data_IF_729944426708
#
_entry.id   IF_729944426708
#
_cell.length_a   1.000
_cell.length_b   1.000
_cell.length_c   1.000
_cell.angle_alpha   90.00
_cell.angle_beta   90.00
_cell.angle_gamma   90.00
#
_symmetry.space_group_name_H-M   'P 1'
#
loop_
_entity.id
_entity.type
_entity.pdbx_description
1 polymer ?
#
# COMPACT_ATOMS: atom_id res chain seq x y z
N UNK A 1 28.45 20.34 -26.31
CA UNK A 1 29.41 20.65 -24.93
C UNK A 1 28.57 21.46 -25.04
N UNK A 2 27.88 22.01 -23.46
CA UNK A 2 27.81 22.57 -22.41
C UNK A 2 26.47 22.63 -21.73
N UNK A 3 26.29 21.02 -21.08
CA UNK A 3 25.40 20.76 -20.18
C UNK A 3 25.32 22.25 -18.92
N UNK A 4 24.45 22.59 -18.19
CA UNK A 4 24.60 23.99 -17.49
C UNK A 4 24.25 23.45 -16.43
N UNK A 5 25.44 23.84 -15.90
CA UNK A 5 26.06 23.50 -14.08
C UNK A 5 25.03 23.52 -13.10
N UNK A 6 23.76 24.78 -13.66
CA UNK A 6 22.80 25.11 -12.49
C UNK A 6 21.54 24.24 -12.25
N UNK A 7 21.54 22.57 -12.39
CA UNK A 7 20.40 22.49 -12.70
C UNK A 7 20.58 21.74 -11.03
N UNK A 8 20.98 22.11 -9.95
CA UNK A 8 21.32 20.98 -9.17
C UNK A 8 21.55 21.79 -7.44
N UNK A 9 22.05 23.18 -7.78
CA UNK A 9 22.76 24.11 -5.76
C UNK A 9 21.73 24.10 -5.60
N UNK A 10 20.43 24.30 -5.79
CA UNK A 10 19.21 24.62 -4.55
C UNK A 10 18.40 23.18 -4.03
N UNK A 11 18.21 22.20 -5.22
CA UNK A 11 18.32 20.90 -4.68
C UNK A 11 18.97 20.16 -3.19
N UNK A 12 20.57 20.23 -3.68
CA UNK A 12 21.90 19.90 -3.08
C UNK A 12 21.63 20.99 -2.25
N UNK A 13 21.39 22.17 -1.73
CA UNK A 13 21.28 22.93 -0.48
C UNK A 13 20.36 22.56 -0.21
N UNK A 14 19.04 22.60 -0.39
CA UNK A 14 17.72 22.35 0.95
C UNK A 14 17.94 20.52 1.24
N UNK A 15 18.57 19.58 0.09
CA UNK A 15 18.76 18.33 0.87
C UNK A 15 20.10 18.92 2.24
N UNK A 16 21.02 19.31 1.86
CA UNK A 16 21.86 19.58 3.03
C UNK A 16 21.12 20.34 4.23
N UNK A 17 19.61 21.23 4.06
CA UNK A 17 19.25 21.84 5.58
C UNK A 17 18.40 20.88 5.82
N UNK A 18 18.16 20.22 5.43
CA UNK A 18 17.11 19.32 5.86
C UNK A 18 15.73 19.35 5.72
N UNK A 19 15.58 19.99 4.10
CA UNK A 19 14.40 20.12 3.28
C UNK A 19 14.39 19.27 2.12
N UNK A 20 14.25 18.04 2.62
CA UNK A 20 14.14 17.31 1.56
C UNK A 20 12.67 17.41 1.07
N UNK A 21 12.69 17.06 -0.51
CA UNK A 21 10.62 17.22 -1.02
C UNK A 21 10.48 18.41 -1.45
N UNK A 22 10.88 20.00 -1.63
CA UNK A 22 10.85 20.75 -1.67
C UNK A 22 10.49 20.68 -3.35
N UNK A 23 11.22 20.27 -3.78
CA UNK A 23 10.75 20.39 -5.60
C UNK A 23 9.88 19.30 -6.03
N UNK A 24 9.85 18.25 -5.11
CA UNK A 24 9.21 17.16 -5.59
C UNK A 24 7.52 17.65 -5.46
N UNK A 25 7.18 18.19 -3.96
CA UNK A 25 6.12 19.35 -3.95
C UNK A 25 5.49 19.81 -4.70
N UNK A 26 6.38 20.57 -5.44
CA UNK A 26 5.84 21.83 -6.08
C UNK A 26 5.71 21.14 -7.89
N UNK A 27 6.23 20.05 -7.79
CA UNK A 27 6.27 19.86 -8.97
C UNK A 27 4.94 18.26 -9.26
N UNK A 28 4.41 18.61 -8.07
CA UNK A 28 3.22 17.18 -7.86
C UNK A 28 2.18 18.19 -7.49
N UNK A 29 2.17 20.05 -7.26
CA UNK A 29 1.41 20.87 -7.15
C UNK A 29 1.33 21.60 -9.03
N UNK A 30 1.95 21.45 -9.44
CA UNK A 30 1.98 21.54 -11.07
C UNK A 30 1.06 20.75 -11.45
N UNK A 31 1.10 19.21 -11.79
CA UNK A 31 0.27 18.43 -12.11
C UNK A 31 -1.01 18.27 -11.53
N UNK A 32 -1.30 18.62 -10.19
CA UNK A 32 -3.14 18.90 -9.98
C UNK A 32 -3.44 20.40 -10.40
N UNK A 33 -2.77 20.90 -10.75
CA UNK A 33 -2.94 22.30 -11.62
C UNK A 33 -4.06 21.72 -13.04
N UNK A 34 -3.93 20.67 -13.67
CA UNK A 34 -3.82 20.75 -14.77
C UNK A 34 -5.77 19.74 -14.84
N UNK A 35 -6.03 20.10 -16.29
CA UNK A 35 -7.69 20.06 -16.65
C UNK A 35 -8.08 19.72 -17.86
N UNK A 36 -8.24 18.42 -17.92
CA UNK A 36 -7.78 17.43 -17.01
C UNK A 36 -6.44 16.64 -16.19
N UNK A 37 -6.56 16.07 -14.99
CA UNK A 37 -5.42 15.92 -14.56
C UNK A 37 -4.89 14.54 -15.44
N UNK A 38 -3.65 14.81 -15.57
CA UNK A 38 -2.84 13.74 -16.30
C UNK A 38 -2.47 12.76 -15.05
N UNK A 39 -3.64 11.48 -15.12
CA UNK A 39 -3.26 10.20 -14.58
C UNK A 39 -1.95 9.36 -14.68
N UNK A 40 -1.41 9.47 -16.16
CA UNK A 40 -0.16 8.48 -16.34
C UNK A 40 1.05 9.32 -15.49
N UNK A 41 1.30 10.75 -15.11
CA UNK A 41 1.88 11.42 -14.70
C UNK A 41 1.83 11.29 -13.39
N UNK A 42 0.65 11.36 -13.18
CA UNK A 42 0.49 11.03 -11.30
C UNK A 42 1.11 10.02 -10.99
N UNK A 43 0.70 8.76 -11.81
CA UNK A 43 1.50 7.39 -12.00
C UNK A 43 2.41 7.52 -11.46
N UNK A 44 3.51 8.07 -12.48
CA UNK A 44 5.01 7.99 -12.74
C UNK A 44 5.38 8.91 -11.39
N UNK A 45 4.99 9.92 -10.96
CA UNK A 45 5.77 10.34 -10.00
C UNK A 45 5.26 9.43 -8.73
N UNK A 46 4.01 9.12 -8.34
CA UNK A 46 3.90 7.80 -7.24
C UNK A 46 4.75 7.01 -7.63
N UNK A 47 5.27 6.28 -8.83
CA UNK A 47 5.96 5.23 -8.51
C UNK A 47 7.13 5.81 -7.99
N UNK A 48 8.02 7.03 -8.46
CA UNK A 48 9.60 7.93 -8.18
C UNK A 48 9.43 8.55 -7.16
N UNK A 49 8.52 8.57 -6.66
CA UNK A 49 8.56 9.85 -5.37
C UNK A 49 7.57 9.67 -4.46
N UNK A 50 8.03 9.54 -2.34
CA UNK A 50 6.82 9.86 -2.02
C UNK A 50 5.74 10.92 -1.91
N UNK A 51 4.28 10.31 -1.60
CA UNK A 51 3.25 11.65 -1.98
C UNK A 51 3.92 12.49 -0.75
N UNK A 52 3.87 14.05 -0.76
CA UNK A 52 3.21 14.70 0.07
C UNK A 52 2.07 14.51 1.11
N UNK A 53 2.03 14.14 2.47
CA UNK A 53 0.84 13.84 3.19
C UNK A 53 -0.49 14.59 2.85
N UNK A 54 -0.38 16.24 2.59
CA UNK A 54 -2.30 16.79 2.34
C UNK A 54 -1.96 16.29 1.08
N UNK A 55 -1.48 16.00 -0.11
CA UNK A 55 -2.33 15.26 -1.21
C UNK A 55 -2.10 13.92 -1.36
N UNK A 56 -1.91 13.15 -0.03
CA UNK A 56 -1.30 11.56 -0.86
C UNK A 56 -3.32 10.80 -0.65
N UNK A 57 -4.09 11.41 0.00
CA UNK A 57 -5.66 10.87 -0.11
C UNK A 57 -6.46 11.37 -1.45
N UNK A 58 -5.61 12.64 -1.66
CA UNK A 58 -6.29 13.02 -3.12
C UNK A 58 -5.84 12.53 -4.11
N UNK A 59 -4.55 12.37 -4.54
CA UNK A 59 -4.16 11.52 -5.55
C UNK A 59 -4.53 9.88 -5.29
N UNK A 60 -4.44 9.33 -4.40
CA UNK A 60 -4.87 7.86 -3.85
C UNK A 60 -6.46 8.33 -5.06
N UNK A 61 -6.92 9.02 -4.69
CA UNK A 61 -8.19 8.76 -4.93
C UNK A 61 -8.80 9.14 -6.59
N UNK A 62 -7.88 9.42 -6.87
CA UNK A 62 -7.75 10.03 -8.32
C UNK A 62 -7.31 8.51 -9.26
N UNK A 63 -5.90 8.09 -8.48
CA UNK A 63 -5.16 6.69 -8.85
C UNK A 63 -5.87 5.44 -8.91
N UNK A 64 -6.92 5.35 -7.57
CA UNK A 64 -8.11 4.17 -7.26
C UNK A 64 -9.38 4.70 -8.40
N UNK A 65 -9.55 5.47 -9.33
CA UNK A 65 -11.11 5.65 -9.85
C UNK A 65 -11.80 6.19 -8.86
N UNK A 66 -11.87 6.69 -7.65
CA UNK A 66 -12.98 7.27 -7.12
C UNK A 66 -13.33 8.55 -7.62
N UNK A 67 -12.23 9.32 -8.09
CA UNK A 67 -12.35 10.28 -8.33
C UNK A 67 -11.86 10.55 -9.76
N UNK A 68 -13.00 11.51 -10.88
CA UNK A 68 -12.21 11.46 -12.25
C UNK A 68 -11.31 12.41 -12.44
N UNK A 69 -10.78 12.37 -13.15
CA UNK A 69 -9.47 13.18 -14.11
C UNK A 69 -9.97 14.60 -13.36
N UNK A 70 -11.02 15.29 -14.30
CA UNK A 70 -11.60 16.15 -14.18
C UNK A 70 -11.82 16.43 -12.75
N UNK A 71 -11.26 17.67 -12.66
CA UNK A 71 -11.60 18.35 -11.10
C UNK A 71 -12.56 19.04 -10.10
N UNK A 72 -13.05 19.78 -11.91
CA UNK A 72 -14.59 20.31 -11.48
C UNK A 72 -15.80 19.36 -11.34
N UNK A 73 -15.53 18.45 -11.51
CA UNK A 73 -16.33 17.21 -11.59
C UNK A 73 -16.50 16.69 -9.44
N UNK A 74 -15.09 16.95 -9.14
CA UNK A 74 -14.72 16.10 -7.70
C UNK A 74 -16.09 16.54 -6.41
N UNK A 75 -16.84 17.48 -6.72
CA UNK A 75 -17.54 18.19 -5.60
C UNK A 75 -18.68 17.12 -5.78
N UNK A 76 -19.31 16.83 -7.16
CA UNK A 76 -20.30 16.03 -7.50
C UNK A 76 -20.08 14.45 -7.35
N UNK A 77 -19.07 14.01 -7.39
CA UNK A 77 -18.84 12.93 -7.51
C UNK A 77 -18.50 12.80 -6.00
N UNK A 78 -17.95 13.11 -5.30
CA UNK A 78 -18.02 13.20 -3.66
C UNK A 78 -18.86 13.46 -2.94
N UNK A 79 -20.16 14.25 -3.12
CA UNK A 79 -21.94 13.98 -2.89
C UNK A 79 -22.43 12.07 -3.12
N UNK A 80 -22.26 12.17 -4.77
CA UNK A 80 -22.49 10.95 -5.11
C UNK A 80 -21.83 9.55 -3.83
N UNK A 81 -20.81 9.78 -3.33
CA UNK A 81 -19.69 8.95 -3.11
C UNK A 81 -20.60 8.70 -1.51
N UNK A 82 -21.12 9.80 -0.96
CA UNK A 82 -21.64 10.21 0.54
C UNK A 82 -23.13 9.38 0.39
N UNK A 83 -23.35 9.80 -0.31
CA UNK A 83 -25.13 9.35 -0.41
C UNK A 83 -25.31 7.87 -0.76
N UNK A 84 -24.62 7.16 -1.44
CA UNK A 84 -24.42 5.31 -1.96
C UNK A 84 -23.94 5.24 -0.36
N UNK A 85 -22.63 5.55 0.67
CA UNK A 85 -22.33 5.14 1.21
C UNK A 85 -23.35 5.13 2.54
N UNK A 86 -24.47 6.24 2.70
CA UNK A 86 -25.40 6.17 3.92
C UNK A 86 -26.08 5.02 3.22
N UNK A 87 -26.59 5.21 2.15
CA UNK A 87 -27.72 4.01 1.96
C UNK A 87 -27.26 2.92 2.03
N UNK A 88 -26.31 2.51 1.76
CA UNK A 88 -25.13 0.85 2.21
C UNK A 88 -25.90 0.93 3.39
N UNK A 89 -25.17 1.84 4.66
CA UNK A 89 -24.90 1.81 5.63
C UNK A 89 -26.58 1.81 6.31
N UNK A 90 -27.23 2.52 6.00
CA UNK A 90 -28.47 2.33 6.30
C UNK A 90 -29.81 1.22 5.86
N UNK A 91 -29.02 0.38 4.70
CA UNK A 91 -29.72 -0.73 4.67
C UNK A 91 -29.50 -1.77 5.60
N UNK A 92 -27.70 -2.14 5.48
CA UNK A 92 -27.09 -2.69 7.13
C UNK A 92 -27.66 -2.44 8.51
N UNK A 93 -28.01 -1.60 8.66
CA UNK A 93 -28.93 -0.68 9.88
C UNK A 93 -30.52 -1.89 9.76
N UNK A 94 -30.69 -1.54 8.93
CA UNK A 94 -31.95 -1.83 8.99
C UNK A 94 -32.42 -3.78 8.90
N UNK A 95 -31.12 -3.99 8.26
CA UNK A 95 -31.36 -5.91 8.39
C UNK A 95 -30.68 -5.96 9.79
N UNK A 96 -30.33 -5.33 10.46
CA UNK A 96 -29.41 -5.51 11.49
C UNK A 96 -28.65 -6.10 11.59
N UNK A 97 -27.67 -6.51 10.32
CA UNK A 97 -26.27 -6.26 10.73
C UNK A 97 -24.71 -5.85 11.22
N UNK A 98 -25.21 -4.54 11.40
CA UNK A 98 -24.43 -3.68 11.98
C UNK A 98 -25.19 -2.64 12.68
N UNK A 99 -24.67 -2.19 14.07
CA UNK A 99 -25.54 -1.30 15.17
C UNK A 99 -24.52 -0.15 15.49
N UNK A 100 -24.55 1.11 16.67
CA UNK A 100 -23.68 1.85 16.66
C UNK A 100 -22.85 1.61 16.95
N UNK A 101 -22.38 0.34 18.09
CA UNK A 101 -21.71 -0.35 18.79
C UNK A 101 -20.50 -0.95 17.47
N UNK A 102 -21.15 -1.47 16.21
CA UNK A 102 -20.01 -1.78 15.43
C UNK A 102 -18.76 -1.14 15.08
N UNK A 103 -17.59 -1.47 15.55
CA UNK A 103 -16.47 -1.39 14.68
C UNK A 103 -16.55 -0.39 13.10
N UNK A 104 -16.13 0.80 12.88
CA UNK A 104 -15.88 1.26 11.53
C UNK A 104 -15.40 -0.03 10.39
N UNK A 105 -14.24 -0.64 10.80
CA UNK A 105 -13.89 -1.39 9.85
C UNK A 105 -14.60 -2.68 9.63
N UNK A 106 -15.16 -2.96 10.60
CA UNK A 106 -16.35 -4.05 10.58
C UNK A 106 -17.64 -3.65 9.92
N UNK A 107 -18.08 -2.43 9.91
CA UNK A 107 -18.92 -1.96 9.04
C UNK A 107 -18.63 -1.46 7.86
N UNK A 108 -17.15 -1.28 7.56
CA UNK A 108 -17.00 -1.30 5.70
C UNK A 108 -16.71 -2.76 5.06
N UNK A 109 -16.46 -3.57 6.16
CA UNK A 109 -16.71 -4.93 5.83
C UNK A 109 -18.12 -5.22 5.32
N UNK A 110 -18.77 -5.19 6.06
CA UNK A 110 -20.28 -5.30 6.29
C UNK A 110 -20.90 -4.76 4.45
N UNK A 111 -20.10 -3.51 4.19
CA UNK A 111 -20.93 -2.67 3.01
C UNK A 111 -20.33 -3.27 1.83
N UNK A 112 -19.07 -3.79 2.13
CA UNK A 112 -18.03 -4.29 0.53
C UNK A 112 -18.96 -6.02 0.48
N UNK A 113 -19.26 -6.43 1.50
CA UNK A 113 -19.66 -7.84 1.55
C UNK A 113 -21.15 -7.32 0.91
N UNK A 114 -22.03 -6.71 0.88
CA UNK A 114 -23.57 -6.09 0.64
C UNK A 114 -23.18 -5.95 -0.80
N UNK A 115 -22.36 -4.90 -1.26
CA UNK A 115 -22.14 -4.65 -2.36
C UNK A 115 -21.49 -5.69 -3.23
N UNK A 116 -20.41 -6.38 -3.24
CA UNK A 116 -20.14 -7.22 -4.12
C UNK A 116 -21.28 -8.80 -3.93
N UNK A 117 -22.43 -8.71 -3.43
CA UNK A 117 -23.61 -9.72 -3.42
C UNK A 117 -22.75 -10.93 -2.25
N UNK A 118 -21.98 -10.62 -1.35
CA UNK A 118 -21.01 -11.62 -1.03
C UNK A 118 -21.72 -11.19 0.65
N UNK A 119 -23.00 -10.76 1.10
CA UNK A 119 -23.21 -10.80 2.29
C UNK A 119 -24.13 -12.34 2.78
N UNK A 120 -23.71 -12.64 3.68
CA UNK A 120 -24.56 -14.01 4.06
C UNK A 120 -25.31 -13.78 5.08
N UNK A 121 -26.24 -14.49 5.49
CA UNK A 121 -27.65 -14.62 6.38
C UNK A 121 -26.71 -14.31 7.67
N UNK A 122 -27.23 -13.52 8.70
CA UNK A 122 -26.63 -13.39 9.64
C UNK A 122 -26.55 -15.03 11.03
N UNK A 123 -27.44 -15.70 10.54
CA UNK A 123 -27.68 -16.86 11.19
C UNK A 123 -26.53 -18.35 10.62
N UNK A 124 -25.42 -17.63 9.93
CA UNK A 124 -24.86 -18.61 8.79
C UNK A 124 -23.35 -18.10 8.90
N UNK A 125 -23.30 -16.86 9.68
CA UNK A 125 -22.11 -16.73 10.31
C UNK A 125 -21.26 -17.36 11.05
N UNK A 126 -20.41 -18.40 10.68
CA UNK A 126 -19.19 -18.54 11.72
C UNK A 126 -18.11 -17.58 12.07
N UNK A 127 -17.23 -17.56 13.16
CA UNK A 127 -16.47 -16.79 13.30
C UNK A 127 -15.39 -17.17 12.50
N UNK A 128 -15.29 -18.57 11.93
CA UNK A 128 -13.69 -18.08 10.91
C UNK A 128 -14.25 -17.17 9.23
N UNK A 129 -15.78 -17.27 9.44
CA UNK A 129 -15.85 -16.21 7.90
C UNK A 129 -15.39 -15.23 8.10
N UNK A 130 -14.46 -14.66 9.18
CA UNK A 130 -13.95 -13.03 9.06
C UNK A 130 -12.76 -12.55 7.77
N UNK A 131 -13.38 -11.77 6.94
CA UNK A 131 -11.81 -11.77 5.76
C UNK A 131 -11.11 -11.06 6.80
N UNK A 132 -9.95 -11.52 7.30
CA UNK A 132 -9.34 -10.73 7.60
C UNK A 132 -7.90 -9.89 7.01
N UNK A 133 -8.52 -10.43 6.05
CA UNK A 133 -7.45 -9.77 5.17
C UNK A 133 -7.72 -8.03 4.77
N UNK A 134 -8.73 -8.28 4.54
CA UNK A 134 -10.29 -6.91 4.22
C UNK A 134 -10.12 -5.75 5.71
N UNK A 135 -10.03 -6.91 6.70
CA UNK A 135 -9.72 -5.61 8.41
C UNK A 135 -8.52 -5.40 8.58
N UNK A 136 -7.64 -5.70 8.23
CA UNK A 136 -6.19 -5.91 8.49
C UNK A 136 -6.06 -4.61 7.23
N UNK A 137 -6.40 -4.60 6.04
CA UNK A 137 -6.16 -3.41 4.95
C UNK A 137 -7.56 -2.08 5.55
N UNK A 138 -7.99 -2.53 6.22
CA UNK A 138 -9.43 -1.29 6.50
C UNK A 138 -9.09 -0.88 8.05
N UNK A 139 -8.06 -1.21 8.82
CA UNK A 139 -7.58 -1.16 10.00
C UNK A 139 -6.63 0.03 9.63
N UNK A 140 -5.65 -0.60 8.66
CA UNK A 140 -4.44 0.65 8.22
C UNK A 140 -5.10 1.88 7.82
N UNK A 141 -5.83 1.28 7.13
CA UNK A 141 -6.66 2.53 6.25
C UNK A 141 -7.54 3.89 6.83
N UNK A 142 -8.10 3.05 7.86
CA UNK A 142 -8.88 4.35 9.31
C UNK A 142 -7.51 4.97 10.35
N UNK A 143 -6.27 4.51 10.48
CA UNK A 143 -5.17 5.13 10.88
C UNK A 143 -4.90 6.41 9.67
N UNK A 144 -4.86 6.32 8.28
CA UNK A 144 -4.52 7.30 7.42
C UNK A 144 -5.19 8.12 7.43
N UNK A 145 -6.61 7.71 7.53
CA UNK A 145 -7.86 8.62 6.42
C UNK A 145 -8.81 8.91 7.94
N UNK A 146 -9.10 9.76 7.85
CA UNK A 146 -10.11 10.26 8.73
C UNK A 146 -11.40 10.52 8.56
N UNK A 147 -12.14 10.90 7.03
CA UNK A 147 -13.12 10.91 6.78
C UNK A 147 -13.28 8.99 6.61
N UNK A 148 -14.77 8.74 7.43
CA UNK A 148 -15.25 7.50 6.79
C UNK A 148 -15.62 7.34 5.76
N UNK A 149 -16.06 7.69 4.70
CA UNK A 149 -16.52 7.71 3.29
C UNK A 149 -15.09 7.82 2.66
N UNK A 150 -14.19 8.66 2.61
CA UNK A 150 -13.14 8.41 2.22
C UNK A 150 -12.56 7.10 2.03
N UNK A 151 -12.42 6.80 3.64
CA UNK A 151 -11.68 5.19 4.20
C UNK A 151 -12.41 4.09 3.12
N UNK A 152 -13.93 4.40 4.04
CA UNK A 152 -14.47 2.71 2.53
C UNK A 152 -14.26 2.88 1.44
N UNK A 153 -14.02 4.47 0.43
CA UNK A 153 -13.92 4.21 -0.87
C UNK A 153 -12.44 3.70 -1.25
N UNK A 154 -11.79 4.10 -0.35
CA UNK A 154 -10.01 3.83 -0.57
C UNK A 154 -9.91 2.31 -0.43
N UNK A 155 -10.33 1.94 0.58
CA UNK A 155 -10.34 0.23 1.46
C UNK A 155 -10.87 -0.40 0.39
N UNK A 156 -12.03 -0.33 -0.14
CA UNK A 156 -13.29 -0.75 -1.34
C UNK A 156 -12.12 -1.01 -2.55
N UNK A 157 -11.51 0.30 -2.85
CA UNK A 157 -11.26 0.31 -4.50
C UNK A 157 -9.50 -0.52 -4.22
N UNK A 158 -8.85 -0.09 -3.17
CA UNK A 158 -7.43 -0.67 -2.85
C UNK A 158 -7.68 -2.22 -3.39
N UNK A 159 -8.69 -2.95 -2.49
CA UNK A 159 -8.68 -3.84 -2.35
C UNK A 159 -9.05 -4.85 -3.33
N UNK A 160 -10.32 -4.11 -4.23
CA UNK A 160 -10.83 -4.23 -5.43
C UNK A 160 -9.38 -4.43 -6.54
N UNK A 161 -9.21 -3.37 -6.89
CA UNK A 161 -7.95 -2.91 -7.95
C UNK A 161 -7.19 -4.08 -7.33
N UNK A 162 -6.46 -4.31 -5.94
CA UNK A 162 -5.36 -4.99 -6.03
C UNK A 162 -5.69 -6.22 -6.22
N UNK A 163 -6.77 -7.02 -6.03
CA UNK A 163 -7.25 -8.50 -6.56
C UNK A 163 -7.17 -8.30 -8.05
N UNK A 164 -8.35 -7.59 -8.61
CA UNK A 164 -8.47 -7.68 -9.98
C UNK A 164 -6.82 -6.89 -11.41
N UNK A 165 -6.40 -6.14 -10.74
CA UNK A 165 -5.10 -6.18 -11.63
C UNK A 165 -3.71 -6.91 -11.12
N UNK A 166 -3.89 -7.40 -9.88
CA UNK A 166 -2.64 -8.30 -9.60
C UNK A 166 -3.12 -10.05 -9.40
N UNK A 167 -4.89 -10.14 -9.64
CA UNK A 167 -4.60 -11.37 -9.38
C UNK A 167 -3.72 -12.38 -9.64
N UNK A 168 -2.93 -12.57 -10.87
CA UNK A 168 -2.60 -13.48 -11.86
C UNK A 168 -1.17 -13.46 -11.77
N UNK A 169 -0.39 -12.24 -11.09
CA UNK A 169 0.30 -11.87 -10.66
C UNK A 169 1.03 -11.96 -8.81
N UNK A 170 -0.23 -11.85 -8.00
CA UNK A 170 0.12 -12.12 -6.36
C UNK A 170 0.86 -13.81 -6.28
N UNK A 171 0.47 -14.87 -7.21
CA UNK A 171 0.84 -15.98 -6.56
C UNK A 171 2.17 -16.36 -7.08
N UNK A 172 3.17 -15.00 -7.54
CA UNK A 172 4.12 -15.05 -8.54
C UNK A 172 4.67 -14.47 -7.62
N UNK A 173 4.63 -13.51 -6.50
CA UNK A 173 5.27 -12.89 -5.80
C UNK A 173 6.26 -13.50 -4.69
N UNK A 174 5.89 -14.86 -4.25
CA UNK A 174 7.15 -15.55 -3.49
C UNK A 174 8.36 -16.09 -4.09
N UNK A 175 7.95 -16.14 -5.26
CA UNK A 175 8.75 -16.65 -6.33
C UNK A 175 9.80 -15.74 -6.81
N UNK A 176 8.97 -14.76 -7.01
CA UNK A 176 10.24 -13.47 -7.41
C UNK A 176 11.01 -12.87 -6.33
N UNK A 177 10.50 -13.48 -4.70
CA UNK A 177 10.88 -12.89 -3.62
C UNK A 177 12.85 -13.67 -3.47
N UNK A 178 12.23 -14.84 -3.69
CA UNK A 178 13.86 -16.37 -4.26
C UNK A 178 14.35 -15.48 -5.36
N UNK A 179 13.84 -15.47 -6.25
CA UNK A 179 14.49 -15.12 -7.57
C UNK A 179 15.46 -13.71 -7.02
N UNK A 180 15.27 -12.63 -6.51
CA UNK A 180 15.63 -11.31 -5.90
C UNK A 180 16.75 -11.09 -5.04
N UNK A 181 16.38 -11.78 -3.88
CA UNK A 181 16.90 -12.60 -2.59
C UNK A 181 18.19 -13.45 -3.46
N UNK A 182 18.09 -14.11 -4.13
CA UNK A 182 19.44 -15.29 -4.59
C UNK A 182 20.41 -13.98 -5.22
N UNK A 183 19.72 -12.80 -5.65
CA UNK A 183 20.58 -11.94 -6.21
C UNK A 183 21.52 -11.05 -5.05
N UNK A 184 20.95 -10.92 -4.18
CA UNK A 184 21.69 -9.75 -3.28
C UNK A 184 22.09 -10.65 -2.27
N UNK A 185 21.55 -11.87 -1.81
CA UNK A 185 22.06 -12.61 -0.44
C UNK A 185 21.80 -13.88 -1.06
N UNK A 186 22.21 -14.99 -1.79
CA UNK A 186 22.10 -16.00 -1.83
C UNK A 186 22.76 -17.13 -0.79
N UNK A 187 23.44 -16.75 0.14
CA UNK A 187 23.70 -17.13 1.54
C UNK A 187 22.80 -17.12 1.94
N UNK A 188 21.78 -16.33 2.33
CA UNK A 188 20.88 -16.34 2.99
C UNK A 188 19.53 -17.41 2.70
N UNK A 189 19.43 -17.18 1.08
CA UNK A 189 18.81 -17.99 0.56
C UNK A 189 19.00 -19.23 0.91
N UNK A 190 20.25 -19.78 0.83
CA UNK A 190 20.11 -21.02 0.90
C UNK A 190 19.79 -21.59 2.35
N UNK A 191 20.37 -20.74 3.21
CA UNK A 191 20.11 -20.81 4.54
C UNK A 191 18.72 -21.24 5.19
N UNK A 192 17.99 -20.21 4.61
CA UNK A 192 16.25 -20.31 4.82
C UNK A 192 15.74 -21.60 4.45
N UNK A 193 15.98 -22.00 3.33
CA UNK A 193 15.78 -23.40 2.16
C UNK A 193 16.72 -24.26 2.97
N UNK A 194 17.39 -24.47 3.19
CA UNK A 194 18.14 -25.69 4.13
C UNK A 194 17.17 -25.62 5.84
N UNK A 195 17.44 -24.88 6.24
CA UNK A 195 16.66 -24.75 7.88
C UNK A 195 14.94 -24.80 7.39
N UNK A 196 14.57 -25.01 6.12
CA UNK A 196 13.24 -24.91 6.28
C UNK A 196 11.99 -23.63 6.83
N UNK A 197 12.41 -22.83 7.33
CA UNK A 197 12.32 -21.65 7.17
C UNK A 197 11.45 -20.77 6.01
N UNK A 198 12.12 -20.73 5.32
CA UNK A 198 11.09 -20.44 3.63
C UNK A 198 9.87 -20.76 3.04
N UNK A 199 9.85 -22.03 3.75
CA UNK A 199 8.10 -22.36 3.59
C UNK A 199 7.14 -21.53 4.78
N UNK A 200 8.01 -21.17 5.79
CA UNK A 200 7.16 -20.48 6.84
C UNK A 200 7.23 -19.20 7.14
N UNK A 201 7.61 -18.51 5.53
CA UNK A 201 7.49 -16.72 6.13
C UNK A 201 5.93 -16.46 5.46
N UNK A 202 5.74 -15.60 6.25
CA UNK A 202 4.56 -14.92 6.49
C UNK A 202 3.47 -14.18 5.22
N UNK A 203 3.78 -15.12 3.84
CA UNK A 203 3.35 -14.28 2.50
C UNK A 203 2.20 -13.99 2.57
N UNK A 204 1.09 -13.98 3.51
CA UNK A 204 -0.49 -13.98 3.14
C UNK A 204 -0.05 -12.52 3.88
N UNK A 205 0.68 -12.24 5.05
CA UNK A 205 0.76 -10.86 5.88
C UNK A 205 1.66 -10.25 4.46
N UNK A 206 2.70 -10.33 4.12
CA UNK A 206 3.42 -9.87 3.13
C UNK A 206 2.11 -9.37 1.61
N UNK A 207 2.15 -10.65 1.19
CA UNK A 207 1.25 -10.23 -0.09
C UNK A 207 -0.16 -10.34 -0.01
N UNK A 208 -1.05 -10.81 0.49
CA UNK A 208 -2.91 -10.55 0.98
C UNK A 208 -2.88 -9.55 1.14
N UNK A 209 -2.08 -9.14 2.78
CA UNK A 209 -2.35 -7.97 3.55
C UNK A 209 -1.34 -6.48 3.12
N UNK A 210 -0.72 -6.86 2.13
CA UNK A 210 0.06 -5.84 1.50
C UNK A 210 0.75 -5.09 2.87
N UNK A 211 1.25 -5.92 3.83
CA UNK A 211 1.82 -5.70 5.65
C UNK A 211 1.10 -4.77 6.12
N UNK A 212 0.12 -4.76 5.67
CA UNK A 212 -1.41 -4.38 6.80
C UNK A 212 -1.13 -5.19 7.91
N UNK A 213 -0.80 -4.62 9.39
CA UNK A 213 -0.64 -5.10 10.45
C UNK A 213 0.68 -5.50 11.31
N UNK A 214 2.11 -5.33 10.16
CA UNK A 214 3.17 -5.45 9.78
C UNK A 214 4.08 -4.29 10.10
N UNK A 215 3.68 -3.27 8.74
CA UNK A 215 4.48 -1.98 9.44
C UNK A 215 3.54 -1.00 10.26
N UNK A 216 4.44 0.31 10.52
CA UNK A 216 3.59 0.86 10.84
C UNK A 216 2.99 1.97 10.02
N UNK A 217 1.87 2.53 9.83
CA UNK A 217 1.03 2.97 8.64
C UNK A 217 2.07 4.34 8.29
N UNK A 218 2.58 5.10 9.29
CA UNK A 218 3.44 5.92 8.84
C UNK A 218 4.44 5.65 7.83
N UNK A 219 5.09 4.54 8.29
CA UNK A 219 6.05 4.03 6.85
C UNK A 219 5.56 3.22 5.60
N UNK A 220 4.16 2.56 6.16
CA UNK A 220 2.82 1.56 5.33
C UNK A 220 2.45 2.53 4.01
N UNK A 221 2.12 3.79 4.22
CA UNK A 221 1.43 4.58 3.03
C UNK A 221 2.82 4.83 2.09
N UNK A 222 3.94 4.54 2.29
CA UNK A 222 5.28 5.44 1.05
C UNK A 222 5.16 3.84 0.11
N UNK A 223 4.78 2.79 0.86
CA UNK A 223 4.83 1.45 -0.20
C UNK A 223 3.28 1.48 -1.02
N UNK A 224 2.14 1.62 0.29
CA UNK A 224 1.01 1.97 -0.77
C UNK A 224 0.83 2.64 -1.83
N UNK A 225 1.77 4.02 -1.64
CA UNK A 225 1.90 4.90 -2.75
C UNK A 225 2.47 4.05 -3.94
N UNK A 226 2.80 3.00 -4.22
CA UNK A 226 3.29 2.30 -5.13
C UNK A 226 2.60 1.19 -5.71
N UNK A 227 1.96 0.37 -4.76
CA UNK A 227 0.83 -0.07 -4.97
C UNK A 227 -0.15 0.10 -5.58
N UNK A 228 -0.95 1.35 -5.02
CA UNK A 228 -1.80 2.23 -5.76
C UNK A 228 -1.34 2.81 -7.37
N UNK A 229 -0.34 2.86 -7.20
CA UNK A 229 0.60 3.90 -8.76
C UNK A 229 0.65 2.38 -9.52
N UNK A 230 0.23 1.51 -9.10
CA UNK A 230 0.23 0.02 -10.11
C UNK A 230 1.66 -0.97 -10.19
N UNK A 231 1.85 -1.06 -8.69
CA UNK A 231 3.29 -2.06 -8.65
C UNK A 231 2.89 -3.05 -7.25
N UNK A 232 3.17 -4.00 -7.63
CA UNK A 232 2.85 -5.12 -6.54
C UNK A 232 3.82 -5.54 -5.96
N UNK A 233 4.97 -5.27 -7.15
CA UNK A 233 6.31 -6.13 -6.98
C UNK A 233 7.09 -5.21 -5.83
N UNK A 234 6.86 -4.11 -5.50
CA UNK A 234 7.34 -3.23 -4.67
C UNK A 234 7.07 -4.16 -2.80
N UNK A 235 6.21 -5.18 -2.87
CA UNK A 235 6.05 -5.70 -1.68
C UNK A 235 7.21 -6.74 -1.68
N UNK A 236 7.59 -7.50 -2.94
CA UNK A 236 8.98 -8.07 -3.39
C UNK A 236 10.09 -7.81 -2.05
N UNK A 237 10.35 -6.88 -2.71
CA UNK A 237 11.35 -6.06 -2.68
C UNK A 237 11.25 -4.99 -0.73
N UNK A 238 10.49 -5.09 -0.17
CA UNK A 238 9.77 -4.91 0.88
C UNK A 238 10.64 -5.95 1.92
N UNK A 239 9.24 -7.39 1.32
CA UNK A 239 9.88 -8.23 2.13
C UNK A 239 11.60 -9.43 2.53
N UNK A 240 12.12 -8.86 0.91
CA UNK A 240 13.23 -9.05 1.14
C UNK A 240 13.75 -7.92 1.74
N UNK A 241 14.25 -6.94 1.72
CA UNK A 241 14.77 -5.80 2.69
C UNK A 241 14.69 -6.41 4.10
N UNK A 242 13.30 -6.94 4.44
CA UNK A 242 13.28 -7.40 5.77
C UNK A 242 14.16 -8.69 6.32
N UNK A 243 13.95 -9.03 5.36
CA UNK A 243 14.82 -10.42 5.80
C UNK A 243 16.62 -10.03 5.69
N UNK A 244 16.92 -9.25 4.87
CA UNK A 244 18.06 -8.61 4.73
C UNK A 244 18.60 -7.83 6.00
N UNK A 245 17.72 -7.00 6.72
CA UNK A 245 17.90 -6.39 7.43
C UNK A 245 18.17 -7.16 9.28
N UNK A 246 17.04 -8.80 8.86
CA UNK A 246 17.54 -9.38 10.18
C UNK A 246 17.93 -10.40 10.04
N UNK A 247 18.73 -10.57 8.87
CA UNK A 247 19.82 -11.63 8.48
C UNK A 247 20.65 -12.45 9.54
N UNK A 248 21.51 -11.77 10.71
CA UNK A 248 21.56 -12.32 11.52
C UNK A 248 21.01 -12.69 12.32
N UNK A 249 19.84 -12.30 12.73
CA UNK A 249 18.98 -12.95 13.31
C UNK A 249 18.33 -13.62 13.07
N UNK A 250 17.58 -13.67 11.46
CA UNK A 250 17.14 -14.97 11.70
C UNK A 250 18.10 -16.41 10.68
N UNK A 251 19.41 -16.62 10.69
CA UNK A 251 20.38 -17.29 10.87
C UNK A 251 20.30 -18.10 12.09
N UNK A 252 20.16 -17.81 13.08
CA UNK A 252 20.14 -18.48 14.23
C UNK A 252 19.23 -18.88 14.79
N UNK A 253 17.68 -18.27 14.15
CA UNK A 253 16.72 -19.43 14.61
C UNK A 253 15.86 -20.44 13.84
N UNK A 254 15.15 -21.15 14.21
CA UNK A 254 14.12 -22.40 14.18
C UNK A 254 12.82 -22.09 13.08
N UNK A 255 12.62 -22.56 12.29
CA UNK A 255 11.26 -22.67 11.41
C UNK A 255 10.23 -21.62 11.90
N UNK A 256 9.57 -22.34 12.74
CA UNK A 256 8.43 -21.80 13.63
C UNK A 256 8.85 -20.52 14.61
N UNK A 257 10.10 -20.35 15.09
CA UNK A 257 10.30 -18.72 15.50
C UNK A 257 10.72 -17.65 14.57
N UNK A 258 10.92 -17.98 12.92
CA UNK A 258 11.12 -17.52 12.16
C UNK A 258 9.82 -16.43 11.80
N UNK A 259 8.42 -17.17 11.40
CA UNK A 259 7.40 -17.02 11.38
C UNK A 259 7.03 -16.07 12.29
N UNK A 260 7.23 -16.29 13.65
CA UNK A 260 6.56 -15.55 14.67
C UNK A 260 7.37 -13.72 14.71
N UNK A 261 8.58 -14.36 14.62
CA UNK A 261 9.62 -13.01 14.88
C UNK A 261 8.96 -12.15 13.75
N UNK A 262 8.68 -12.35 12.56
CA UNK A 262 8.75 -11.59 11.52
C UNK A 262 7.19 -11.15 11.45
N UNK A 263 6.14 -11.64 11.97
CA UNK A 263 4.93 -11.39 12.48
C UNK A 263 5.06 -10.43 13.31
N UNK A 264 6.03 -10.17 14.22
CA UNK A 264 6.32 -9.15 15.16
C UNK A 264 7.82 -8.16 15.20
N UNK A 265 8.05 -8.72 14.14
CA UNK A 265 8.78 -7.50 13.75
C UNK A 265 9.35 -6.08 14.93
N UNK A 266 10.82 -6.01 14.90
CA UNK A 266 10.95 -4.36 15.68
C UNK A 266 10.50 -3.66 14.68
N UNK A 267 10.09 -2.08 15.52
CA UNK A 267 9.17 -1.21 14.35
C UNK A 267 9.74 -0.03 14.46
N UNK A 268 11.42 0.23 14.92
CA UNK A 268 12.30 1.32 15.11
C UNK A 268 13.07 1.60 14.15
N UNK A 269 13.24 0.59 12.88
CA UNK A 269 13.82 0.35 11.69
C UNK A 269 13.39 0.25 10.50
N UNK A 270 11.55 0.46 10.43
CA UNK A 270 10.87 0.17 9.53
C UNK A 270 10.63 1.52 8.39
N UNK A 271 10.83 2.42 8.66
CA UNK A 271 11.45 3.43 7.68
C UNK A 271 12.36 3.43 7.18
N UNK A 272 13.58 3.03 7.67
CA UNK A 272 14.82 2.54 6.34
C UNK A 272 14.84 1.62 5.95
N UNK A 273 14.11 0.19 6.21
CA UNK A 273 14.07 -1.07 5.41
C UNK A 273 12.66 -0.18 4.08
N UNK A 274 11.86 0.53 4.16
CA UNK A 274 10.91 0.98 3.04
C UNK A 274 11.65 1.88 2.19
N UNK A 275 12.65 2.54 2.35
CA UNK A 275 13.36 3.52 1.79
C UNK A 275 13.89 2.48 1.09
N UNK A 276 15.46 1.93 1.53
CA UNK A 276 15.96 0.64 1.00
C UNK A 276 15.21 0.55 0.29
N UNK A 277 14.15 -0.52 0.63
CA UNK A 277 13.65 -1.60 -0.23
C UNK A 277 13.08 -0.85 -1.45
N UNK A 278 12.54 0.38 -1.77
CA UNK A 278 12.10 1.25 -2.42
C UNK A 278 13.70 1.47 -4.18
N UNK A 279 14.41 1.78 -2.74
CA UNK A 279 15.79 2.20 -3.58
C UNK A 279 16.18 0.45 -4.64
N UNK A 280 16.00 -0.65 -3.71
CA UNK A 280 16.42 -1.81 -4.61
C UNK A 280 15.30 -1.91 -5.61
N UNK A 281 14.01 -1.43 -5.42
CA UNK A 281 13.11 -1.90 -6.33
C UNK A 281 13.34 -1.04 -7.70
N UNK A 282 13.79 0.04 -7.76
CA UNK A 282 13.83 0.66 -8.37
C UNK A 282 15.09 0.45 -9.71
N UNK A 283 16.16 0.16 -8.98
CA UNK A 283 17.63 -0.95 -9.27
C UNK A 283 17.20 -1.98 -10.19
N UNK A 284 16.23 -2.60 -9.54
CA UNK A 284 15.90 -3.90 -10.88
C UNK A 284 14.65 -3.89 -11.85
N UNK A 285 13.72 -2.72 -11.49
CA UNK A 285 12.49 -2.74 -12.05
C UNK A 285 12.87 -1.25 -13.03
N UNK A 286 14.02 -0.75 -12.33
CA UNK A 286 13.86 0.86 -13.06
C UNK A 286 13.39 1.91 -12.81
N UNK A 287 13.57 2.97 -13.19
CA UNK A 287 12.33 4.36 -12.20
C UNK A 287 12.38 5.00 -13.63
N UNK A 288 10.54 4.69 -13.19
CA UNK A 288 10.03 5.23 -14.90
C UNK A 288 10.58 6.75 -14.98
N UNK A 289 10.80 7.07 -16.24
CA UNK A 289 11.06 8.54 -16.45
C UNK A 289 9.79 9.41 -16.34
N UNK A 290 10.17 10.43 -15.52
CA UNK A 290 9.13 11.12 -16.04
C UNK A 290 9.55 12.30 -16.78
N UNK A 291 9.01 12.09 -18.04
CA UNK A 291 8.66 13.31 -18.99
C UNK A 291 8.57 14.69 -18.54
N UNK A 292 9.37 15.89 -18.72
CA UNK A 292 8.89 16.81 -18.50
C UNK A 292 8.03 17.69 -19.29
#
# INVERSE_FOLDING_TARGET
>A
MADDPQRNFRSTYYEKVGFRGVEEKKSLEILLKDSPLDVEKLITFSQRFPLPSMYRIHVWKVLLGILPPHSDSHPLVSRYRAEQYEDVRGALVTMRFVNKATPLTELHLRMFQLENQMLRRCSELSPDDVDEDFLAIGHTMEELVDDPVDCYWLVKNFVNQFHHKFGDSIPHLPKSLEHFLSQEDNALLTQLRTSGCLATLPYSLWFKRCFAGCLPDTSLQRVWDKVISGSCKILVFVAMEILLTYKIMLMGMKPEGVANFLCNMPQENTDAIVTKAIDLWHKYCGTPMHSV
#
